data_IF_475391956210
#
_entry.id   IF_475391956210
#
_cell.length_a   1.000
_cell.length_b   1.000
_cell.length_c   1.000
_cell.angle_alpha   90.00
_cell.angle_beta   90.00
_cell.angle_gamma   90.00
#
_symmetry.space_group_name_H-M   'P 1'
#
loop_
_entity.id
_entity.type
_entity.pdbx_description
1 polymer ?
#
# COMPACT_ATOMS: atom_id res chain seq x y z
N UNK A 1 6.20 -4.90 20.49
CA UNK A 1 5.38 -4.39 19.64
C UNK A 1 4.95 -5.31 18.92
N UNK A 2 3.48 -5.39 18.70
CA UNK A 2 3.00 -6.58 17.78
C UNK A 2 2.77 -6.17 16.23
N UNK A 3 3.38 -6.99 15.74
CA UNK A 3 3.56 -7.03 13.93
C UNK A 3 2.01 -6.39 13.51
N UNK A 4 1.96 -5.62 12.43
CA UNK A 4 0.79 -5.39 11.83
C UNK A 4 -0.29 -6.95 11.40
N UNK A 5 -1.07 -7.48 11.94
CA UNK A 5 -2.20 -8.93 11.11
C UNK A 5 -1.83 -8.57 9.78
N UNK A 6 -2.18 -7.43 9.00
CA UNK A 6 -1.74 -7.32 7.07
C UNK A 6 -0.36 -7.08 6.83
N UNK A 7 0.29 -8.14 6.73
CA UNK A 7 1.34 -8.43 5.37
C UNK A 7 0.44 -7.47 4.47
N UNK A 8 1.70 -6.13 3.58
CA UNK A 8 1.56 -6.05 2.79
C UNK A 8 1.93 -6.83 1.59
N UNK A 9 1.06 -6.80 0.21
CA UNK A 9 1.39 -7.76 -0.62
C UNK A 9 3.75 -7.83 -1.07
N UNK A 10 3.61 -8.66 -1.24
CA UNK A 10 4.98 -8.44 -0.47
C UNK A 10 5.62 -9.31 0.32
N UNK A 11 5.37 -9.47 1.72
CA UNK A 11 5.86 -9.51 2.63
C UNK A 11 5.86 -11.32 2.80
N UNK A 12 5.52 -12.11 1.58
CA UNK A 12 5.93 -13.41 2.05
C UNK A 12 7.46 -13.31 0.85
N UNK A 13 7.80 -12.35 0.60
CA UNK A 13 9.50 -12.90 0.05
C UNK A 13 10.41 -12.85 1.15
N UNK A 14 10.38 -12.37 1.89
CA UNK A 14 11.31 -12.76 3.18
C UNK A 14 11.01 -14.00 4.38
N UNK A 15 10.43 -14.13 4.09
CA UNK A 15 9.17 -15.29 4.94
C UNK A 15 9.99 -17.06 4.16
N UNK A 16 9.76 -17.13 3.35
CA UNK A 16 9.80 -18.17 2.31
C UNK A 16 11.00 -18.40 1.42
N UNK A 17 11.87 -17.46 1.44
CA UNK A 17 13.56 -17.35 0.98
C UNK A 17 14.37 -17.54 1.58
N UNK A 18 15.28 -18.46 1.28
CA UNK A 18 16.28 -19.18 2.44
C UNK A 18 17.61 -17.43 2.34
N UNK A 19 17.15 -16.67 1.80
CA UNK A 19 18.01 -15.76 2.02
C UNK A 19 17.47 -14.05 2.89
N UNK A 20 16.14 -14.84 3.63
CA UNK A 20 15.06 -13.93 4.52
C UNK A 20 16.45 -13.12 5.55
N UNK A 21 17.03 -13.65 6.44
CA UNK A 21 18.22 -13.38 7.30
C UNK A 21 18.83 -12.08 6.35
N UNK A 22 19.45 -12.66 5.53
CA UNK A 22 20.14 -11.40 4.57
C UNK A 22 19.68 -9.99 4.27
N UNK A 23 18.39 -10.55 4.12
CA UNK A 23 17.29 -9.19 3.95
C UNK A 23 16.95 -8.60 4.63
N UNK A 24 16.62 -9.20 5.81
CA UNK A 24 16.41 -8.40 7.18
C UNK A 24 17.66 -7.65 7.62
N UNK A 25 18.99 -8.41 7.30
CA UNK A 25 19.96 -7.52 8.08
C UNK A 25 20.21 -6.24 7.37
N UNK A 26 19.81 -6.22 5.71
CA UNK A 26 20.22 -5.45 4.78
C UNK A 26 19.42 -4.24 4.54
N UNK A 27 17.77 -4.63 5.47
CA UNK A 27 16.79 -3.61 5.41
C UNK A 27 17.20 -2.71 7.06
N UNK A 28 18.01 -3.65 7.71
CA UNK A 28 17.77 -3.13 9.43
C UNK A 28 19.10 -1.73 9.18
N UNK A 29 20.35 -2.00 8.38
CA UNK A 29 21.58 -1.41 7.92
C UNK A 29 20.94 -0.19 7.41
N UNK A 30 20.07 -0.44 6.74
CA UNK A 30 19.45 0.53 5.78
C UNK A 30 18.48 1.57 6.52
N UNK A 31 17.43 1.01 7.60
CA UNK A 31 16.95 1.47 8.23
C UNK A 31 18.00 2.49 9.62
N UNK A 32 18.83 2.09 9.83
CA UNK A 32 19.57 2.65 10.89
C UNK A 32 20.54 3.85 9.80
N UNK A 33 20.56 4.08 8.60
CA UNK A 33 21.36 5.23 7.98
C UNK A 33 20.31 5.58 7.23
N UNK A 34 19.20 5.51 7.46
CA UNK A 34 18.01 6.45 7.42
C UNK A 34 17.50 7.17 8.35
N UNK A 35 18.06 6.76 9.62
CA UNK A 35 17.47 7.33 11.03
C UNK A 35 18.99 8.45 10.90
N UNK A 36 20.05 8.23 10.67
CA UNK A 36 21.08 8.79 10.78
C UNK A 36 21.31 10.18 10.02
N UNK A 37 20.83 9.90 8.61
CA UNK A 37 20.56 11.04 7.44
C UNK A 37 19.07 11.58 7.39
N UNK A 38 18.18 11.63 8.63
CA UNK A 38 17.14 11.75 8.96
C UNK A 38 16.60 13.45 8.66
N UNK A 39 18.14 14.38 8.91
CA UNK A 39 17.79 15.67 8.75
C UNK A 39 18.03 16.42 7.00
N UNK A 40 19.77 15.17 6.59
CA UNK A 40 19.49 15.58 5.14
C UNK A 40 18.30 15.25 4.35
N UNK A 41 17.32 14.36 4.44
CA UNK A 41 16.08 14.30 3.79
C UNK A 41 14.89 15.19 3.74
N UNK A 42 14.93 15.95 5.16
CA UNK A 42 14.18 17.32 5.16
C UNK A 42 14.59 17.85 4.31
N UNK A 43 16.25 18.71 4.66
CA UNK A 43 17.05 19.59 3.85
C UNK A 43 16.06 19.05 2.04
N UNK A 44 16.61 18.40 1.71
CA UNK A 44 16.51 17.94 0.39
C UNK A 44 14.63 17.97 -0.43
N UNK A 45 14.26 17.93 0.92
CA UNK A 45 12.74 17.87 0.75
C UNK A 45 12.25 18.91 0.75
N UNK A 46 12.30 19.75 1.39
CA UNK A 46 12.48 21.52 1.66
C UNK A 46 13.05 22.07 0.17
N UNK A 47 14.31 21.37 -0.33
CA UNK A 47 14.85 22.39 -1.27
C UNK A 47 13.93 22.02 -2.76
N UNK A 48 13.26 20.59 -2.48
CA UNK A 48 13.19 19.99 -4.19
C UNK A 48 11.44 20.71 -3.92
N UNK A 49 11.09 21.03 -2.89
CA UNK A 49 9.47 21.94 -3.24
C UNK A 49 9.91 23.49 -2.85
N UNK A 50 10.73 23.67 -2.98
CA UNK A 50 10.65 25.73 -2.47
C UNK A 50 10.24 26.18 -3.47
N UNK A 51 9.18 26.90 -3.09
CA UNK A 51 8.58 27.55 -4.71
C UNK A 51 7.24 26.95 -5.21
N UNK A 52 6.92 25.78 -4.59
CA UNK A 52 5.84 25.39 -4.79
C UNK A 52 4.47 25.62 -4.48
N UNK A 53 3.69 25.83 -5.27
CA UNK A 53 2.09 26.49 -4.86
C UNK A 53 1.42 25.37 -4.90
N UNK A 54 0.67 25.02 -3.27
CA UNK A 54 -0.44 23.79 -3.18
C UNK A 54 -1.38 24.27 -3.41
N UNK A 55 -2.60 23.10 -4.11
CA UNK A 55 -3.57 23.30 -4.06
C UNK A 55 -4.21 22.76 -2.96
N UNK A 56 -5.37 23.25 -2.32
CA UNK A 56 -5.84 22.28 -0.94
C UNK A 56 -6.49 21.57 -0.93
N UNK A 57 -7.56 21.38 -2.57
CA UNK A 57 -8.45 20.19 -2.61
C UNK A 57 -7.75 18.84 -2.90
N UNK A 58 -6.60 19.23 -3.83
CA UNK A 58 -5.52 18.57 -4.30
C UNK A 58 -4.87 17.64 -3.47
N UNK A 59 -4.36 18.76 -2.18
CA UNK A 59 -3.59 18.10 -0.93
C UNK A 59 -4.66 17.21 0.03
N UNK A 60 -6.27 17.89 0.09
CA UNK A 60 -7.10 16.89 0.71
C UNK A 60 -7.42 15.41 0.35
N UNK A 61 -7.23 15.50 -1.48
CA UNK A 61 -6.90 14.09 -1.89
C UNK A 61 -5.77 13.07 -1.65
N UNK A 62 -4.91 13.72 -1.53
CA UNK A 62 -3.70 13.05 -1.11
C UNK A 62 -3.43 12.50 -0.09
N UNK A 63 -4.76 12.74 1.46
CA UNK A 63 -4.93 12.27 2.43
C UNK A 63 -5.22 10.69 2.84
N UNK A 64 -4.62 10.02 3.55
CA UNK A 64 -4.99 8.61 4.03
C UNK A 64 -6.62 8.88 4.25
N UNK A 65 -6.70 9.66 5.17
CA UNK A 65 -7.94 9.76 5.62
C UNK A 65 -9.18 10.40 4.75
N UNK A 66 -8.90 10.76 3.76
CA UNK A 66 -9.76 11.28 2.77
C UNK A 66 -10.22 10.12 1.54
N UNK A 67 -8.82 9.20 1.60
CA UNK A 67 -8.95 7.95 0.64
C UNK A 67 -9.56 6.99 1.54
N UNK A 68 -9.35 6.73 2.98
CA UNK A 68 -10.59 6.00 3.95
C UNK A 68 -11.90 6.38 4.18
N UNK A 69 -12.51 7.18 3.60
CA UNK A 69 -13.53 8.15 3.77
C UNK A 69 -14.05 7.36 2.44
N UNK A 70 -13.45 7.71 1.44
CA UNK A 70 -14.02 7.87 -0.12
C UNK A 70 -13.99 6.38 -0.34
N UNK A 71 -13.37 5.38 0.39
CA UNK A 71 -13.51 4.35 -0.13
C UNK A 71 -14.75 3.68 0.69
N UNK A 72 -14.50 3.54 1.83
CA UNK A 72 -15.64 2.61 2.67
C UNK A 72 -16.61 3.79 3.56
N UNK A 73 -16.79 5.54 3.00
CA UNK A 73 -17.29 6.10 3.98
C UNK A 73 -17.22 6.11 5.52
N UNK A 74 -17.68 7.02 6.20
CA UNK A 74 -17.47 7.53 7.45
C UNK A 74 -17.96 6.38 8.56
N UNK A 75 -19.06 5.39 8.15
CA UNK A 75 -18.58 3.81 9.02
C UNK A 75 -17.48 3.07 8.92
N UNK A 76 -17.69 2.44 7.81
CA UNK A 76 -16.51 1.68 7.01
C UNK A 76 -15.46 2.42 6.96
N UNK A 77 -14.58 3.22 7.68
CA UNK A 77 -13.32 4.04 7.43
C UNK A 77 -12.99 3.31 8.97
N UNK A 78 -13.48 3.13 10.03
CA UNK A 78 -13.10 2.76 11.18
C UNK A 78 -13.37 1.11 11.61
N UNK A 79 -13.83 0.21 10.30
CA UNK A 79 -13.71 -1.05 10.75
C UNK A 79 -12.11 -1.78 10.59
N UNK A 80 -11.99 -3.02 10.69
CA UNK A 80 -10.68 -3.81 10.50
C UNK A 80 -10.06 -3.48 9.67
N UNK A 81 -8.80 -3.12 8.86
CA UNK A 81 -7.93 -3.34 8.17
C UNK A 81 -7.74 -4.15 7.27
N UNK A 82 -7.68 -5.57 7.45
CA UNK A 82 -8.15 -7.18 7.30
C UNK A 82 -9.25 -6.93 6.25
N UNK A 83 -10.24 -6.80 7.18
CA UNK A 83 -11.77 -6.97 6.29
C UNK A 83 -12.02 -5.65 5.51
N UNK A 84 -11.04 -4.49 5.22
CA UNK A 84 -11.00 -4.07 4.35
C UNK A 84 -10.56 -4.14 3.38
N UNK A 85 -9.72 -5.02 3.27
CA UNK A 85 -8.64 -5.17 2.49
C UNK A 85 -9.78 -6.12 1.28
N UNK A 86 -9.99 -7.52 2.15
CA UNK A 86 -10.45 -8.79 1.62
C UNK A 86 -11.42 -7.97 0.84
N UNK A 87 -12.40 -6.94 1.25
CA UNK A 87 -13.34 -6.45 1.00
C UNK A 87 -13.25 -5.70 -0.64
N UNK A 88 -12.23 -4.82 -0.57
CA UNK A 88 -11.42 -4.11 -1.79
C UNK A 88 -11.12 -5.12 -2.68
N UNK A 89 -10.38 -6.28 -2.31
CA UNK A 89 -9.81 -7.28 -3.62
C UNK A 89 -11.07 -8.05 -4.08
N UNK A 90 -12.45 -8.01 -3.35
CA UNK A 90 -13.76 -8.62 -3.96
C UNK A 90 -14.06 -7.78 -5.11
N UNK A 91 -13.93 -6.63 -4.49
CA UNK A 91 -14.66 -5.42 -5.68
C UNK A 91 -13.57 -5.31 -6.82
N UNK A 92 -12.10 -5.01 -6.51
CA UNK A 92 -11.48 -4.60 -7.66
C UNK A 92 -11.30 -6.40 -8.41
N UNK A 93 -12.11 -7.21 -8.00
CA UNK A 93 -12.00 -8.81 -8.97
C UNK A 93 -13.09 -8.68 -9.61
N UNK A 94 -14.02 -7.79 -8.87
CA UNK A 94 -15.39 -8.17 -9.89
C UNK A 94 -15.87 -7.45 -10.76
N UNK A 95 -14.89 -5.76 -10.36
CA UNK A 95 -14.61 -4.55 -11.75
C UNK A 95 -13.50 -5.25 -12.80
N UNK A 96 -12.91 -5.51 -12.28
CA UNK A 96 -11.80 -6.12 -13.38
C UNK A 96 -12.59 -7.12 -14.24
N UNK A 97 -13.27 -8.42 -13.68
CA UNK A 97 -14.34 -9.22 -14.50
C UNK A 97 -15.30 -8.73 -14.93
N UNK A 98 -15.87 -7.49 -14.77
CA UNK A 98 -17.06 -6.99 -15.52
C UNK A 98 -16.12 -5.87 -16.53
N UNK A 99 -15.14 -5.54 -16.62
CA UNK A 99 -14.71 -4.50 -17.89
C UNK A 99 -13.85 -5.74 -18.81
N UNK A 100 -13.23 -6.42 -18.00
CA UNK A 100 -12.55 -7.34 -18.98
C UNK A 100 -12.89 -9.08 -18.86
N UNK A 101 -14.19 -9.32 -19.52
CA UNK A 101 -14.62 -10.61 -19.32
C UNK A 101 -13.68 -11.55 -19.36
N UNK A 102 -13.40 -12.94 -18.97
CA UNK A 102 -12.44 -13.71 -19.04
C UNK A 102 -13.09 -14.57 -20.41
N UNK A 103 -12.30 -15.07 -21.43
CA UNK A 103 -12.73 -15.67 -22.70
C UNK A 103 -14.00 -16.97 -22.17
N UNK A 104 -14.87 -16.99 -23.03
CA UNK A 104 -16.15 -18.01 -22.14
C UNK A 104 -15.36 -19.39 -22.37
N UNK A 105 -15.25 -20.06 -21.34
CA UNK A 105 -15.05 -21.53 -21.12
C UNK A 105 -15.52 -22.51 -22.20
N UNK A 106 -14.16 -22.76 -23.35
CA UNK A 106 -14.81 -23.92 -24.27
C UNK A 106 -15.19 -24.94 -23.58
N UNK A 107 -16.47 -25.53 -23.81
CA UNK A 107 -16.98 -26.63 -23.31
C UNK A 107 -16.12 -27.71 -24.32
N UNK A 108 -15.31 -28.43 -24.00
CA UNK A 108 -14.17 -28.75 -24.41
C UNK A 108 -15.15 -30.57 -24.31
N UNK A 109 -16.17 -30.65 -25.14
CA UNK A 109 -16.90 -32.02 -25.40
C UNK A 109 -15.73 -32.89 -25.68
N UNK A 110 -15.30 -33.88 -24.77
CA UNK A 110 -14.68 -34.67 -25.23
C UNK A 110 -15.58 -36.09 -24.95
#
# INVERSE_FOLDING_TARGET
MERPSVAPEGAELWETSDQGCDIMLRHLEAARDVAHNAQRFTANAQAVVQGFQTDDDLLEVFKTDFHLRLLWGSRGASVNQSDRFSKFNLILTALSRKLEPPPPKTQTLI
#
